data_IF_063981147189
#
_entry.id   IF_063981147189
#
_cell.length_a   1.000
_cell.length_b   1.000
_cell.length_c   1.000
_cell.angle_alpha   90.00
_cell.angle_beta   90.00
_cell.angle_gamma   90.00
#
_symmetry.space_group_name_H-M   'P 1'
#
loop_
_entity.id
_entity.type
_entity.pdbx_description
1 polymer ?
#
# COMPACT_ATOMS: atom_id res chain seq x y z
N UNK A 1 -23.72 -8.29 -38.27
CA UNK A 1 -24.62 -8.81 -37.71
C UNK A 1 -23.56 -8.92 -36.53
N UNK A 2 -24.43 -8.78 -35.35
CA UNK A 2 -23.93 -8.58 -34.37
C UNK A 2 -24.13 -10.05 -34.10
N UNK A 3 -22.97 -11.01 -33.61
CA UNK A 3 -22.52 -12.51 -33.05
C UNK A 3 -22.18 -12.81 -32.03
N UNK A 4 -22.58 -13.36 -31.30
CA UNK A 4 -22.28 -13.90 -29.74
C UNK A 4 -20.85 -13.80 -29.97
N UNK A 5 -19.81 -13.99 -30.61
CA UNK A 5 -18.44 -13.81 -30.86
C UNK A 5 -18.00 -12.18 -31.02
N UNK A 6 -18.78 -11.45 -31.23
CA UNK A 6 -18.61 -9.74 -31.53
C UNK A 6 -19.18 -9.72 -29.56
N UNK A 7 -19.92 -10.16 -29.45
CA UNK A 7 -20.41 -9.35 -28.04
C UNK A 7 -19.28 -9.99 -26.69
N UNK A 8 -18.90 -11.23 -26.89
CA UNK A 8 -17.78 -11.68 -25.90
C UNK A 8 -16.18 -10.88 -26.24
N UNK A 9 -16.04 -10.39 -27.63
CA UNK A 9 -14.49 -9.65 -27.39
C UNK A 9 -15.01 -8.62 -26.96
N UNK A 10 -15.97 -7.70 -26.73
CA UNK A 10 -16.39 -6.43 -26.17
C UNK A 10 -15.99 -6.80 -24.61
N UNK A 11 -17.23 -7.72 -23.90
CA UNK A 11 -16.84 -7.72 -23.02
C UNK A 11 -15.64 -8.10 -22.29
N UNK A 12 -14.78 -9.39 -23.14
CA UNK A 12 -13.68 -9.41 -22.62
C UNK A 12 -12.55 -8.12 -22.40
N UNK A 13 -12.44 -7.03 -23.53
CA UNK A 13 -12.43 -6.19 -23.02
C UNK A 13 -12.43 -5.36 -21.79
N UNK A 14 -13.89 -5.10 -21.46
CA UNK A 14 -14.01 -4.68 -20.27
C UNK A 14 -13.82 -5.13 -19.22
N UNK A 15 -13.50 -6.98 -19.08
CA UNK A 15 -13.24 -7.90 -18.12
C UNK A 15 -11.66 -7.11 -17.87
N UNK A 16 -11.26 -7.88 -19.02
CA UNK A 16 -9.62 -7.42 -18.60
C UNK A 16 -9.50 -5.82 -18.38
N UNK A 17 -9.98 -4.85 -18.76
CA UNK A 17 -9.59 -3.61 -17.83
C UNK A 17 -9.96 -3.50 -16.34
N UNK A 18 -11.30 -3.74 -16.56
CA UNK A 18 -11.58 -4.12 -15.15
C UNK A 18 -10.96 -4.80 -13.82
N UNK A 19 -10.41 -6.07 -14.70
CA UNK A 19 -9.47 -6.95 -13.66
C UNK A 19 -8.03 -5.93 -13.59
N UNK A 20 -7.77 -5.54 -14.10
CA UNK A 20 -6.39 -4.40 -14.26
C UNK A 20 -6.61 -3.27 -12.91
N UNK A 21 -7.31 -2.62 -12.66
CA UNK A 21 -7.93 -1.66 -11.77
C UNK A 21 -8.37 -2.62 -10.39
N UNK A 22 -8.66 -3.34 -10.22
CA UNK A 22 -8.96 -4.65 -9.30
C UNK A 22 -7.33 -5.01 -8.57
N UNK A 23 -6.62 -5.34 -9.48
CA UNK A 23 -5.31 -5.65 -9.17
C UNK A 23 -4.35 -4.72 -8.78
N UNK A 24 -4.90 -3.48 -9.02
CA UNK A 24 -3.82 -2.48 -8.77
C UNK A 24 -4.52 -1.68 -7.52
N UNK A 25 -5.77 -1.63 -7.31
CA UNK A 25 -6.83 -1.08 -6.06
C UNK A 25 -6.30 -2.21 -4.87
N UNK A 26 -6.12 -3.89 -4.82
CA UNK A 26 -5.34 -4.54 -4.54
C UNK A 26 -3.94 -4.56 -4.07
N UNK A 27 -3.41 -4.14 -4.47
CA UNK A 27 -1.85 -3.79 -4.67
C UNK A 27 -1.88 -2.98 -3.81
N UNK A 28 -2.45 -1.33 -3.51
CA UNK A 28 -2.20 -0.32 -3.21
C UNK A 28 -2.92 -0.35 -2.00
N UNK A 29 -3.93 -1.38 -1.78
CA UNK A 29 -5.18 -1.67 -0.36
C UNK A 29 -3.39 -2.21 0.32
N UNK A 30 -2.93 -3.70 0.16
CA UNK A 30 -1.81 -4.15 0.77
C UNK A 30 -0.83 -3.19 1.15
N UNK A 31 0.20 -2.86 0.09
CA UNK A 31 0.70 -1.59 0.85
C UNK A 31 0.44 -0.62 1.84
N UNK A 32 -0.90 -0.40 1.87
CA UNK A 32 -1.12 0.89 2.56
C UNK A 32 -1.59 0.30 4.09
N UNK A 33 -1.68 -1.21 4.26
CA UNK A 33 -2.54 -2.16 5.50
C UNK A 33 -0.61 -2.05 6.11
N UNK A 34 0.48 -2.54 4.98
CA UNK A 34 1.71 -2.72 5.54
C UNK A 34 2.03 -1.77 6.28
N UNK A 35 2.16 -0.39 5.45
CA UNK A 35 2.93 0.23 6.50
C UNK A 35 2.36 1.12 7.45
N UNK A 36 0.89 0.89 7.09
CA UNK A 36 -0.21 1.09 8.04
C UNK A 36 0.46 0.62 9.66
N UNK A 37 0.75 -0.90 9.49
CA UNK A 37 0.89 -1.72 10.60
C UNK A 37 2.19 -1.81 11.13
N UNK A 38 3.43 -1.69 10.42
CA UNK A 38 4.49 -1.23 10.85
C UNK A 38 4.42 0.24 11.30
N UNK A 39 3.75 1.50 11.04
CA UNK A 39 3.81 2.33 11.74
C UNK A 39 3.35 2.60 13.47
N UNK A 40 2.44 1.42 13.41
CA UNK A 40 1.61 1.12 15.19
C UNK A 40 2.30 0.65 15.38
N UNK A 41 3.07 -0.35 15.16
CA UNK A 41 3.72 -1.45 15.72
C UNK A 41 4.97 -0.72 16.31
N UNK A 42 5.86 -0.17 15.40
CA UNK A 42 7.02 1.05 16.02
C UNK A 42 6.20 2.23 17.15
N UNK A 43 5.53 2.70 16.90
CA UNK A 43 4.70 3.73 17.71
C UNK A 43 4.59 2.78 19.23
N UNK A 44 4.05 1.56 19.20
CA UNK A 44 3.66 0.36 20.68
C UNK A 44 4.86 0.21 21.00
N UNK A 45 6.04 0.24 20.41
CA UNK A 45 7.57 -0.53 21.02
C UNK A 45 8.06 0.82 21.69
N UNK A 46 8.04 1.85 21.32
CA UNK A 46 8.42 3.38 21.50
C UNK A 46 7.75 3.69 22.87
N UNK A 47 6.44 3.64 22.92
CA UNK A 47 5.41 3.69 24.16
C UNK A 47 5.89 2.50 25.18
N UNK A 48 6.05 1.39 24.81
CA UNK A 48 6.36 0.58 25.82
C UNK A 48 7.90 1.01 26.39
N UNK A 49 8.61 0.78 25.59
CA UNK A 49 10.56 0.91 26.17
C UNK A 49 10.69 2.03 26.09
N UNK A 50 10.26 3.32 25.56
CA UNK A 50 10.82 4.83 25.79
C UNK A 50 10.72 5.48 26.86
N UNK A 51 10.66 5.81 28.17
CA UNK A 51 10.14 6.64 28.81
C UNK A 51 11.17 8.24 28.86
N UNK A 52 11.95 8.67 27.94
CA UNK A 52 12.67 9.65 27.80
C UNK A 52 11.54 10.56 26.85
N UNK A 53 10.81 11.51 26.67
CA UNK A 53 10.13 12.58 26.16
C UNK A 53 10.91 12.81 25.20
N UNK A 54 11.66 13.82 25.05
CA UNK A 54 13.09 14.31 23.82
C UNK A 54 13.55 12.84 23.12
N UNK A 55 13.44 12.10 23.24
CA UNK A 55 14.17 10.29 22.51
C UNK A 55 13.13 9.87 21.94
N UNK A 56 11.70 10.19 22.20
CA UNK A 56 10.51 9.33 22.08
C UNK A 56 10.21 10.39 20.86
N UNK A 57 10.27 11.79 20.97
CA UNK A 57 9.77 12.38 20.26
C UNK A 57 10.45 12.46 18.51
N UNK A 58 11.92 12.48 18.64
CA UNK A 58 13.07 12.03 17.66
C UNK A 58 12.24 10.95 17.17
N UNK A 59 12.47 9.74 17.74
CA UNK A 59 12.31 8.24 17.24
C UNK A 59 10.75 8.67 16.53
N UNK A 60 9.95 9.51 17.36
CA UNK A 60 8.90 9.27 16.14
C UNK A 60 8.80 10.24 15.11
N UNK A 61 10.02 11.02 14.90
CA UNK A 61 10.17 11.71 13.66
C UNK A 61 10.73 10.78 12.85
N UNK A 62 12.20 9.80 13.48
CA UNK A 62 12.43 8.78 12.53
C UNK A 62 11.53 7.86 11.72
N UNK A 63 10.86 7.44 12.50
CA UNK A 63 9.14 6.50 11.91
C UNK A 63 8.61 7.04 10.77
N UNK A 64 8.54 8.46 11.14
CA UNK A 64 7.83 9.12 10.00
C UNK A 64 8.48 9.23 8.29
N UNK A 65 9.75 9.64 8.68
CA UNK A 65 10.81 9.10 7.88
C UNK A 65 11.01 7.98 7.21
N UNK A 66 11.63 6.95 7.52
CA UNK A 66 11.33 5.29 6.95
C UNK A 66 10.15 4.76 6.86
N UNK A 67 8.91 5.90 7.40
CA UNK A 67 7.41 5.20 6.41
C UNK A 67 7.25 5.88 5.24
N UNK A 68 7.99 7.08 4.91
CA UNK A 68 7.95 7.68 3.55
C UNK A 68 9.02 6.90 2.48
N UNK A 69 9.95 6.68 3.35
CA UNK A 69 10.74 5.56 2.61
C UNK A 69 10.65 4.16 1.89
N UNK A 70 9.75 3.50 2.78
CA UNK A 70 9.36 2.28 2.72
C UNK A 70 8.84 2.21 1.81
N UNK A 71 7.56 3.44 1.28
CA UNK A 71 6.70 3.96 0.82
C UNK A 71 7.46 4.11 -0.76
N UNK A 72 8.50 4.50 -0.77
CA UNK A 72 9.22 4.73 -1.68
C UNK A 72 9.37 3.23 -2.38
N UNK A 73 10.31 2.47 -1.59
CA UNK A 73 10.60 1.63 -1.87
C UNK A 73 9.69 0.38 -2.79
N UNK A 74 8.44 0.57 -2.17
CA UNK A 74 7.44 -0.55 -2.24
C UNK A 74 6.74 0.24 -3.79
N UNK A 75 6.52 0.98 -4.02
CA UNK A 75 6.52 1.87 -5.40
C UNK A 75 7.60 1.59 -6.32
N UNK A 76 8.82 1.60 -6.02
CA UNK A 76 9.84 1.18 -6.76
C UNK A 76 9.37 -0.51 -6.92
N UNK A 77 9.20 -1.79 -6.30
CA UNK A 77 8.78 -2.90 -6.68
C UNK A 77 7.51 -2.49 -7.67
N UNK A 78 6.81 -1.67 -7.85
CA UNK A 78 5.44 -2.09 -8.70
C UNK A 78 5.92 -1.56 -10.10
N UNK A 79 6.98 -0.61 -9.87
CA UNK A 79 6.96 0.00 -11.24
C UNK A 79 8.73 -0.52 -12.23
#
# INVERSE_FOLDING_TARGET
MFDVTWVFIRLGGFFFFGGLMLDIEIAILIMGLVVLHMNFGLKTILNDYIHINKIKIFLVFLIRLSSIEIGRYILEILL
#
